data_IF_064268294793
#
_entry.id   IF_064268294793
#
_cell.length_a   1.000
_cell.length_b   1.000
_cell.length_c   1.000
_cell.angle_alpha   90.00
_cell.angle_beta   90.00
_cell.angle_gamma   90.00
#
_symmetry.space_group_name_H-M   'P 1'
#
loop_
_entity.id
_entity.type
_entity.pdbx_description
1 polymer ?
#
# COMPACT_ATOMS: atom_id res chain seq x y z
N UNK A 1 -34.96 33.85 -2.51
CA UNK A 1 -33.67 33.37 -2.59
C UNK A 1 -33.52 31.64 -2.41
N UNK A 2 -34.22 30.86 -1.76
CA UNK A 2 -34.66 29.52 -1.41
C UNK A 2 -34.36 28.59 -2.42
N UNK A 3 -34.73 28.78 -3.77
CA UNK A 3 -34.82 27.91 -4.76
C UNK A 3 -33.32 27.92 -5.61
N UNK A 4 -32.28 28.59 -5.18
CA UNK A 4 -31.40 28.33 -5.71
C UNK A 4 -30.28 27.37 -4.73
N UNK A 5 -30.85 27.36 -3.29
CA UNK A 5 -29.92 26.47 -2.29
C UNK A 5 -30.46 25.28 -2.27
N UNK A 6 -31.48 24.89 -2.63
CA UNK A 6 -32.35 23.26 -2.97
C UNK A 6 -31.93 23.01 -4.31
N UNK A 7 -31.24 23.74 -5.34
CA UNK A 7 -31.11 23.12 -6.56
C UNK A 7 -30.01 22.57 -6.69
N UNK A 8 -29.00 23.66 -5.62
CA UNK A 8 -27.64 23.23 -5.18
C UNK A 8 -27.33 22.07 -4.91
N UNK A 9 -28.16 22.07 -3.69
CA UNK A 9 -28.26 20.92 -2.90
C UNK A 9 -28.60 19.61 -3.30
N UNK A 10 -29.92 19.72 -4.62
CA UNK A 10 -29.85 17.95 -5.68
C UNK A 10 -28.91 17.83 -6.18
N UNK A 11 -28.11 18.88 -6.66
CA UNK A 11 -26.85 18.83 -7.99
C UNK A 11 -25.64 18.29 -6.98
N UNK A 12 -25.40 18.50 -6.13
CA UNK A 12 -24.76 17.98 -4.77
C UNK A 12 -24.56 16.37 -4.56
N UNK A 13 -26.08 16.13 -4.33
CA UNK A 13 -26.30 15.16 -4.04
C UNK A 13 -25.73 13.84 -5.48
N UNK A 14 -26.49 14.54 -6.62
CA UNK A 14 -26.28 14.14 -7.71
C UNK A 14 -24.83 13.90 -8.51
N UNK A 15 -24.14 14.45 -8.07
CA UNK A 15 -22.30 14.39 -7.79
C UNK A 15 -21.36 13.74 -7.09
N UNK A 16 -22.40 13.66 -5.77
CA UNK A 16 -22.00 12.45 -4.65
C UNK A 16 -22.28 11.04 -5.69
N UNK A 17 -23.16 10.92 -5.94
CA UNK A 17 -23.60 9.42 -5.97
C UNK A 17 -22.77 9.24 -7.62
N UNK A 18 -22.87 10.05 -8.64
CA UNK A 18 -21.83 10.36 -9.69
C UNK A 18 -20.64 9.54 -8.88
N UNK A 19 -20.21 10.32 -8.25
CA UNK A 19 -18.65 9.93 -8.23
C UNK A 19 -18.32 8.48 -6.76
N UNK A 20 -19.17 8.49 -6.23
CA UNK A 20 -19.10 6.84 -5.49
C UNK A 20 -19.47 5.96 -6.44
N UNK A 21 -20.22 6.06 -7.79
CA UNK A 21 -20.22 5.04 -8.95
C UNK A 21 -19.03 4.71 -9.77
N UNK A 22 -18.25 6.12 -9.91
CA UNK A 22 -16.86 6.20 -10.94
C UNK A 22 -15.91 5.51 -10.04
N UNK A 23 -15.82 5.78 -8.32
CA UNK A 23 -14.82 5.12 -7.93
C UNK A 23 -14.90 3.64 -7.24
N UNK A 24 -16.36 3.09 -7.59
CA UNK A 24 -16.71 1.44 -7.89
C UNK A 24 -16.02 1.14 -9.11
N UNK A 25 -16.01 1.91 -10.27
CA UNK A 25 -15.51 1.23 -11.76
C UNK A 25 -14.25 1.55 -11.79
N UNK A 26 -13.45 2.40 -10.85
CA UNK A 26 -12.04 2.49 -10.59
C UNK A 26 -12.04 1.34 -10.30
N UNK A 27 -12.38 1.10 -9.13
CA UNK A 27 -11.87 -0.12 -8.40
C UNK A 27 -11.44 -1.09 -8.76
N UNK A 28 -13.00 -1.75 -9.55
CA UNK A 28 -12.86 -2.84 -10.69
C UNK A 28 -12.30 -2.84 -11.55
N UNK A 29 -12.00 -1.75 -12.26
CA UNK A 29 -10.46 -1.93 -13.08
C UNK A 29 -9.46 -1.55 -12.52
N UNK A 30 -9.23 -1.41 -11.57
CA UNK A 30 -8.21 -1.77 -10.71
C UNK A 30 -7.77 -3.11 -10.32
N UNK A 31 -8.98 -3.78 -10.19
CA UNK A 31 -8.97 -5.49 -9.82
C UNK A 31 -8.46 -6.07 -11.15
N UNK A 32 -9.18 -5.70 -12.51
CA UNK A 32 -8.42 -6.54 -13.40
C UNK A 32 -7.05 -6.24 -13.76
N UNK A 33 -6.96 -4.91 -14.09
CA UNK A 33 -5.37 -5.13 -14.00
C UNK A 33 -4.40 -5.66 -12.97
N UNK A 34 -5.17 -5.65 -11.60
CA UNK A 34 -3.86 -6.69 -11.00
C UNK A 34 -4.29 -8.05 -11.09
N UNK A 35 -5.20 -8.75 -11.60
CA UNK A 35 -5.93 -10.20 -12.01
C UNK A 35 -4.50 -10.44 -13.23
N UNK A 36 -4.52 -9.47 -14.37
CA UNK A 36 -3.95 -9.71 -15.62
C UNK A 36 -2.42 -9.59 -15.49
N UNK A 37 -1.87 -8.66 -14.49
CA UNK A 37 -0.60 -8.21 -14.65
C UNK A 37 0.06 -8.54 -13.11
N UNK A 38 1.04 -9.29 -13.49
CA UNK A 38 2.36 -9.40 -12.01
C UNK A 38 2.83 -8.44 -11.70
N UNK A 39 2.68 -8.94 -10.05
CA UNK A 39 3.88 -7.74 -9.21
C UNK A 39 5.16 -7.07 -9.49
N UNK A 40 4.98 -6.16 -10.08
CA UNK A 40 6.41 -5.64 -10.65
C UNK A 40 5.62 -5.10 -12.00
N UNK A 41 4.80 -5.25 -12.99
CA UNK A 41 5.01 -5.47 -14.35
C UNK A 41 4.23 -3.99 -14.27
N UNK A 42 4.04 -3.69 -15.54
CA UNK A 42 3.53 -2.47 -16.05
C UNK A 42 2.50 -2.61 -16.94
N UNK A 43 1.26 -1.74 -17.20
CA UNK A 43 0.31 -1.69 -18.08
C UNK A 43 0.61 -0.35 -19.16
N UNK A 44 1.19 -0.64 -20.33
CA UNK A 44 1.53 0.24 -21.52
C UNK A 44 0.04 1.09 -21.91
N UNK A 45 0.22 2.14 -22.81
CA UNK A 45 -1.11 2.52 -23.61
C UNK A 45 -0.08 3.79 -24.52
N UNK A 46 -0.82 3.42 -25.55
CA UNK A 46 -0.28 3.78 -26.89
C UNK A 46 1.34 3.51 -26.86
N UNK A 47 1.74 2.35 -26.39
CA UNK A 47 3.71 2.49 -26.35
C UNK A 47 4.65 3.11 -24.79
N UNK A 48 3.64 3.83 -24.42
CA UNK A 48 3.80 3.84 -23.34
C UNK A 48 3.44 3.37 -21.92
N UNK A 49 4.68 3.13 -21.15
CA UNK A 49 4.39 2.54 -19.70
C UNK A 49 3.23 3.66 -18.96
N UNK A 50 2.19 3.74 -18.47
CA UNK A 50 0.95 4.61 -17.69
C UNK A 50 0.73 3.97 -16.12
N UNK A 51 0.66 2.59 -16.25
CA UNK A 51 0.30 1.87 -14.77
C UNK A 51 1.10 1.24 -14.64
N UNK A 52 0.95 0.47 -13.21
CA UNK A 52 2.20 -0.14 -12.53
C UNK A 52 1.82 -1.38 -11.21
N UNK A 53 1.41 -1.88 -11.30
CA UNK A 53 1.06 -3.20 -10.28
C UNK A 53 2.03 -3.63 -9.40
N UNK A 54 2.07 -2.42 -8.10
CA UNK A 54 3.05 -2.53 -7.06
C UNK A 54 2.04 -3.48 -5.57
N UNK A 55 3.55 -3.44 -4.78
CA UNK A 55 3.11 -4.21 -3.75
C UNK A 55 3.91 -3.61 -2.94
N UNK A 56 3.67 -3.30 -1.33
CA UNK A 56 4.42 -2.02 -0.59
C UNK A 56 4.88 -3.78 0.33
N UNK A 57 6.21 -3.47 0.62
CA UNK A 57 6.66 -4.79 1.89
C UNK A 57 7.49 -3.79 2.47
N UNK A 58 6.68 -3.79 4.32
CA UNK A 58 7.06 -2.99 4.89
C UNK A 58 7.53 -3.87 6.09
N UNK A 59 8.71 -3.50 6.65
CA UNK A 59 9.38 -4.00 8.09
C UNK A 59 8.31 -3.36 9.15
N UNK A 60 8.36 -4.65 10.12
CA UNK A 60 7.49 -4.48 11.04
C UNK A 60 7.90 -5.00 12.07
N UNK A 61 8.18 -4.77 13.50
CA UNK A 61 9.26 -4.80 14.53
C UNK A 61 8.44 -6.05 15.35
N UNK A 62 6.77 -6.17 15.34
CA UNK A 62 6.39 -7.39 16.07
C UNK A 62 5.99 -8.22 15.23
N UNK A 63 6.06 -8.41 13.88
CA UNK A 63 6.30 -9.65 13.16
C UNK A 63 8.23 -10.07 13.45
N UNK A 64 9.06 -9.14 13.62
CA UNK A 64 10.38 -9.56 13.55
C UNK A 64 10.71 -9.91 15.41
N UNK A 65 9.95 -9.58 16.52
CA UNK A 65 9.53 -9.98 17.69
C UNK A 65 8.76 -11.34 18.03
N UNK A 66 8.00 -12.01 16.77
CA UNK A 66 7.68 -13.40 16.91
C UNK A 66 8.94 -14.28 16.30
N UNK A 67 9.82 -13.84 14.87
CA UNK A 67 10.67 -15.03 14.34
C UNK A 67 11.81 -14.68 15.04
N UNK A 68 12.39 -13.66 15.10
CA UNK A 68 14.05 -13.18 15.58
C UNK A 68 14.02 -13.92 16.95
N UNK A 69 15.24 -14.31 17.43
CA UNK A 69 15.39 -14.63 18.75
C UNK A 69 15.44 -13.34 19.72
N UNK A 70 14.94 -13.71 21.13
CA UNK A 70 15.24 -13.05 21.76
C UNK A 70 16.68 -11.33 21.93
N UNK A 71 17.48 -12.28 22.10
CA UNK A 71 18.68 -11.78 22.00
C UNK A 71 19.04 -10.74 20.76
N UNK A 72 18.71 -10.76 19.42
CA UNK A 72 18.67 -10.24 18.56
C UNK A 72 17.97 -8.55 18.83
N UNK A 73 16.44 -8.82 19.30
CA UNK A 73 15.72 -7.77 20.04
C UNK A 73 16.56 -7.17 20.81
N UNK A 74 17.06 -7.88 22.19
CA UNK A 74 17.72 -7.39 22.86
C UNK A 74 18.99 -6.56 22.70
N UNK A 75 20.00 -7.26 21.38
CA UNK A 75 21.22 -6.56 21.28
C UNK A 75 20.63 -5.18 20.08
N UNK A 76 19.78 -4.93 19.79
CA UNK A 76 19.46 -3.93 19.03
C UNK A 76 18.24 -2.87 20.06
N UNK A 77 18.01 -2.94 21.00
CA UNK A 77 17.66 -1.93 22.63
C UNK A 77 18.73 -1.14 22.59
N UNK A 78 18.06 0.55 22.21
CA UNK A 78 19.22 1.50 22.66
C UNK A 78 18.70 1.83 24.12
N UNK A 79 17.38 1.89 24.58
CA UNK A 79 16.62 2.26 25.78
C UNK A 79 15.89 1.09 26.00
N UNK A 80 15.56 0.87 27.35
CA UNK A 80 14.36 0.30 27.97
C UNK A 80 13.40 0.43 27.09
N UNK A 81 12.80 1.10 26.41
CA UNK A 81 11.49 1.43 25.58
C UNK A 81 11.93 1.84 23.87
N UNK A 82 13.05 1.87 23.71
CA UNK A 82 13.04 2.40 22.38
C UNK A 82 14.47 1.15 21.65
N UNK A 83 13.69 0.35 20.99
CA UNK A 83 14.53 -0.76 19.92
C UNK A 83 15.45 0.16 18.19
N UNK A 84 16.22 -0.01 18.11
CA UNK A 84 16.67 -0.06 16.85
C UNK A 84 16.05 -0.52 15.90
N UNK A 85 15.12 -0.19 14.93
CA UNK A 85 14.59 -1.11 13.92
C UNK A 85 15.26 -1.33 12.91
N UNK A 86 16.65 -0.78 12.71
CA UNK A 86 17.72 -0.29 11.67
C UNK A 86 18.51 -1.66 11.75
N UNK A 87 18.79 -2.04 13.20
CA UNK A 87 19.65 -2.89 13.56
C UNK A 87 19.21 -3.83 13.65
N UNK A 88 17.47 -4.41 13.89
CA UNK A 88 16.78 -5.29 13.91
C UNK A 88 16.60 -5.87 12.83
N UNK A 89 16.82 -4.89 11.65
CA UNK A 89 16.27 -5.15 10.16
C UNK A 89 17.76 -5.86 9.79
N UNK A 90 19.12 -5.57 9.92
CA UNK A 90 20.14 -5.63 9.13
C UNK A 90 20.44 -7.15 9.95
N UNK A 91 19.73 -7.54 11.29
CA UNK A 91 20.02 -8.95 11.97
C UNK A 91 19.25 -9.98 11.05
N UNK A 92 17.44 -9.34 10.36
CA UNK A 92 16.82 -10.31 9.96
C UNK A 92 17.36 -10.61 8.30
N UNK A 93 18.40 -10.00 8.22
CA UNK A 93 18.72 -10.05 6.64
C UNK A 93 19.89 -10.66 6.61
N UNK A 94 21.19 -10.57 7.85
CA UNK A 94 22.26 -11.53 8.08
C UNK A 94 21.60 -12.75 8.32
N UNK A 95 20.55 -13.42 8.94
CA UNK A 95 20.22 -14.44 9.11
C UNK A 95 18.95 -15.32 8.21
N UNK A 96 18.76 -14.35 7.02
CA UNK A 96 17.96 -14.90 6.01
C UNK A 96 16.37 -15.21 6.48
N UNK A 97 15.99 -14.53 7.56
CA UNK A 97 14.76 -14.20 8.35
C UNK A 97 14.14 -12.81 7.53
N UNK A 98 14.62 -11.63 6.60
CA UNK A 98 14.15 -10.18 6.27
C UNK A 98 12.67 -10.87 6.12
N UNK A 99 12.56 -11.14 4.90
CA UNK A 99 10.98 -11.65 4.52
C UNK A 99 9.66 -12.30 5.49
N UNK A 100 10.10 -12.82 6.11
CA UNK A 100 9.15 -13.07 7.45
C UNK A 100 9.11 -11.99 8.47
N UNK A 101 9.71 -10.69 8.17
CA UNK A 101 9.87 -9.77 8.96
C UNK A 101 9.04 -8.62 8.17
N UNK A 102 8.54 -9.04 6.68
CA UNK A 102 7.90 -7.93 6.31
C UNK A 102 6.47 -8.30 6.15
N UNK A 103 5.15 -6.90 6.30
CA UNK A 103 4.10 -7.34 5.93
C UNK A 103 4.04 -6.65 4.33
N UNK A 104 3.78 -7.71 4.07
CA UNK A 104 3.22 -7.41 2.28
C UNK A 104 2.09 -6.95 2.41
N UNK A 105 1.74 -6.11 1.39
CA UNK A 105 0.43 -5.61 1.24
C UNK A 105 -0.32 -5.80 0.31
N UNK A 106 -1.79 -6.28 0.04
CA UNK A 106 -2.78 -6.60 -1.37
C UNK A 106 -1.77 -5.74 -2.46
N UNK A 107 -1.75 -6.37 -3.60
CA UNK A 107 -1.60 -5.52 -4.74
C UNK A 107 -2.45 -4.18 -5.10
N UNK A 108 -1.56 -3.21 -6.01
CA UNK A 108 -2.72 -1.95 -6.45
C UNK A 108 -2.11 -1.45 -7.75
N UNK A 109 -3.06 -0.99 -8.14
CA UNK A 109 -2.35 -0.36 -9.43
C UNK A 109 -2.30 1.09 -8.91
N UNK A 110 -1.00 1.27 -9.33
CA UNK A 110 -0.22 3.17 -9.39
C UNK A 110 0.17 3.89 -10.62
N UNK A 111 0.29 4.72 -10.89
CA UNK A 111 0.63 5.54 -11.77
C UNK A 111 2.29 5.62 -12.00
N UNK A 112 2.84 5.17 -13.06
CA UNK A 112 4.19 5.51 -13.35
C UNK A 112 4.97 6.80 -13.47
N UNK A 113 5.32 7.54 -12.35
CA UNK A 113 5.59 8.86 -12.19
C UNK A 113 6.71 9.17 -13.94
N UNK A 114 6.69 9.52 -14.28
CA UNK A 114 7.54 10.25 -15.41
C UNK A 114 8.35 11.63 -14.74
#
# INVERSE_FOLDING_TARGET
MSANVEQAAKELLRLQAELEALEARIKEQKAILIDAVEVGGTVEIDGAPMFRVAQKKDFRLDLAEQVLPAEVITAATVTVEQVDKAKVKAYAEALGLLDSCLKVSEPFVTAVRR
#
